data_IF_349375830275
#
_entry.id   IF_349375830275
#
_cell.length_a   1.000
_cell.length_b   1.000
_cell.length_c   1.000
_cell.angle_alpha   90.00
_cell.angle_beta   90.00
_cell.angle_gamma   90.00
#
_symmetry.space_group_name_H-M   'P 1'
#
loop_
_entity.id
_entity.type
_entity.pdbx_description
1 polymer ?
#
# COMPACT_ATOMS: atom_id res chain seq x y z
N UNK A 1 -14.62 26.44 -65.48
CA UNK A 1 -15.61 26.22 -65.08
C UNK A 1 -15.60 24.92 -64.37
N UNK A 2 -15.14 24.37 -63.32
CA UNK A 2 -14.45 24.98 -61.93
C UNK A 2 -15.72 24.18 -60.92
N UNK A 3 -15.33 23.04 -61.17
CA UNK A 3 -16.02 22.31 -59.67
C UNK A 3 -15.10 21.16 -58.89
N UNK A 4 -14.47 22.09 -57.96
CA UNK A 4 -13.16 21.47 -56.89
C UNK A 4 -14.83 20.88 -56.08
N UNK A 5 -14.06 19.48 -56.35
CA UNK A 5 -14.73 18.17 -55.12
C UNK A 5 -13.72 18.53 -53.70
N UNK A 6 -13.63 19.38 -52.76
CA UNK A 6 -13.45 19.66 -51.64
C UNK A 6 -13.09 18.07 -50.84
N UNK A 7 -12.17 17.68 -50.66
CA UNK A 7 -11.20 16.79 -50.08
C UNK A 7 -11.92 17.24 -48.80
N UNK A 8 -12.63 16.65 -47.87
CA UNK A 8 -12.62 17.11 -46.58
C UNK A 8 -12.10 15.62 -45.57
N UNK A 9 -10.61 16.11 -45.60
CA UNK A 9 -9.29 15.01 -45.14
C UNK A 9 -9.75 14.22 -43.79
N UNK A 10 -9.87 13.31 -43.59
CA UNK A 10 -9.99 12.37 -42.58
C UNK A 10 -9.55 12.72 -41.41
N UNK A 11 -9.66 14.11 -40.65
CA UNK A 11 -9.06 14.19 -39.21
C UNK A 11 -9.36 13.08 -38.21
N UNK A 12 -8.99 11.63 -37.75
CA UNK A 12 -9.34 11.35 -36.30
C UNK A 12 -9.18 12.57 -35.47
N UNK A 13 -9.67 12.97 -34.94
CA UNK A 13 -9.94 13.64 -33.36
C UNK A 13 -8.86 13.33 -32.71
N UNK A 14 -7.50 13.21 -32.70
CA UNK A 14 -6.47 13.01 -31.80
C UNK A 14 -6.88 13.69 -30.78
N UNK A 15 -8.06 12.94 -29.68
CA UNK A 15 -8.16 13.82 -28.97
C UNK A 15 -7.00 12.86 -27.76
N UNK A 16 -6.39 14.18 -27.19
CA UNK A 16 -4.98 13.95 -26.43
C UNK A 16 -5.98 13.70 -25.54
N UNK A 17 -5.92 12.27 -24.91
CA UNK A 17 -5.58 11.78 -23.93
C UNK A 17 -4.76 12.18 -22.83
N UNK A 18 -4.66 13.54 -22.80
CA UNK A 18 -3.54 13.75 -22.19
C UNK A 18 -3.56 13.12 -20.69
N UNK A 19 -3.30 11.96 -20.34
CA UNK A 19 -3.62 11.22 -19.20
C UNK A 19 -2.27 11.55 -18.65
N UNK A 20 -3.23 12.84 -17.41
CA UNK A 20 -2.14 13.42 -16.76
C UNK A 20 -2.09 11.91 -15.90
N UNK A 21 -0.78 11.95 -15.61
CA UNK A 21 -0.31 10.38 -14.80
C UNK A 21 0.24 10.87 -13.71
N UNK A 22 -1.42 10.83 -13.33
CA UNK A 22 -2.69 11.28 -11.61
C UNK A 22 -1.33 9.89 -10.63
N UNK A 23 -0.37 10.35 -9.99
CA UNK A 23 -0.16 9.80 -9.20
C UNK A 23 -1.26 8.97 -7.95
N UNK A 24 -1.05 8.04 -8.31
CA UNK A 24 -2.09 7.20 -6.96
C UNK A 24 -1.38 6.76 -5.82
N UNK A 25 -1.61 7.34 -4.68
CA UNK A 25 -0.71 6.71 -3.29
C UNK A 25 -1.58 5.88 -2.78
N UNK A 26 -1.07 4.62 -2.27
CA UNK A 26 -1.88 3.40 -2.07
C UNK A 26 -1.17 3.45 -0.54
N UNK A 27 -2.29 3.12 0.63
CA UNK A 27 -1.91 2.76 2.06
C UNK A 27 -1.04 1.45 2.06
N UNK A 28 0.06 1.40 2.90
CA UNK A 28 0.91 -0.03 2.98
C UNK A 28 1.02 -0.29 4.19
N UNK A 29 -0.98 0.10 5.26
CA UNK A 29 -1.10 -0.65 6.31
C UNK A 29 -1.60 -2.17 5.70
N UNK A 30 -1.16 -3.09 6.52
CA UNK A 30 -1.15 -4.50 6.61
C UNK A 30 -2.78 -5.09 5.93
N UNK A 31 -3.61 -3.92 6.70
CA UNK A 31 -5.23 -4.80 5.88
C UNK A 31 -5.86 -3.53 5.85
N UNK A 32 -5.03 -2.46 5.29
CA UNK A 32 -5.79 -1.14 4.19
C UNK A 32 -5.53 -1.11 3.06
N UNK A 33 -6.64 -0.96 2.02
CA UNK A 33 -6.61 -0.80 0.58
C UNK A 33 -7.30 0.25 0.27
N UNK A 34 -6.85 1.43 0.96
CA UNK A 34 -7.44 2.46 0.70
C UNK A 34 -6.24 3.52 -0.24
N UNK A 35 -6.71 4.15 -1.26
CA UNK A 35 -6.22 4.81 -2.36
C UNK A 35 -6.36 6.48 -2.46
N UNK A 36 -5.37 6.93 -2.78
CA UNK A 36 -5.65 8.56 -2.60
C UNK A 36 -5.31 8.83 -3.72
N UNK A 37 -5.67 10.27 -4.52
CA UNK A 37 -4.92 11.05 -5.43
C UNK A 37 -4.34 12.30 -4.76
N UNK A 38 -4.00 12.05 -3.72
CA UNK A 38 -2.96 13.34 -3.39
C UNK A 38 -1.96 12.61 -1.87
N UNK A 39 -0.96 13.19 -1.60
CA UNK A 39 -0.17 12.73 -0.34
C UNK A 39 -0.80 13.23 0.82
N UNK A 40 -1.12 14.37 1.00
CA UNK A 40 -1.95 15.01 2.02
C UNK A 40 -2.40 14.16 2.66
N UNK A 41 -3.57 13.66 1.72
CA UNK A 41 -4.24 13.00 1.96
C UNK A 41 -4.10 11.48 2.64
N UNK A 42 -3.49 10.43 1.96
CA UNK A 42 -2.56 9.66 2.38
C UNK A 42 -1.97 10.06 3.79
N UNK A 43 -1.36 10.89 4.06
CA UNK A 43 -0.71 11.10 5.28
C UNK A 43 -1.69 11.18 6.34
N UNK A 44 -2.93 11.89 5.93
CA UNK A 44 -3.89 12.29 7.29
C UNK A 44 -4.60 11.15 7.30
N UNK A 45 -5.19 10.20 6.42
CA UNK A 45 -5.54 9.00 6.75
C UNK A 45 -4.78 7.83 7.85
N UNK A 46 -3.29 7.93 7.12
CA UNK A 46 -2.29 6.65 8.24
C UNK A 46 -2.42 7.44 9.54
N UNK A 47 -2.37 8.62 9.90
CA UNK A 47 -2.31 9.09 10.70
C UNK A 47 -3.40 9.10 11.99
N UNK A 48 -4.49 9.50 11.15
CA UNK A 48 -5.92 9.47 12.05
C UNK A 48 -6.48 7.39 12.25
N UNK A 49 -6.39 6.95 11.04
CA UNK A 49 -6.74 5.70 10.85
C UNK A 49 -5.84 4.61 11.66
N UNK A 50 -4.54 4.54 11.38
CA UNK A 50 -3.64 3.70 12.10
C UNK A 50 -2.93 3.64 12.35
N UNK A 51 -2.01 4.95 12.42
CA UNK A 51 -0.61 5.34 14.19
C UNK A 51 -1.50 5.77 15.35
N UNK A 52 -2.40 6.01 15.34
CA UNK A 52 -2.72 7.01 16.56
C UNK A 52 -3.87 5.75 17.05
N UNK A 53 -4.20 4.96 16.56
CA UNK A 53 -5.17 3.27 17.22
C UNK A 53 -3.89 2.42 17.04
N UNK A 54 -2.79 2.51 16.91
CA UNK A 54 -1.58 1.47 17.30
C UNK A 54 -1.07 1.40 18.30
N UNK A 55 -0.82 0.36 18.66
CA UNK A 55 0.03 0.10 20.19
C UNK A 55 1.50 0.17 19.41
N UNK A 56 2.17 1.57 20.21
CA UNK A 56 3.79 2.12 19.91
C UNK A 56 4.42 0.55 20.42
N UNK A 57 5.35 0.30 19.77
CA UNK A 57 6.34 -0.59 19.92
C UNK A 57 8.06 -0.24 20.57
N UNK A 58 8.60 -0.38 21.67
CA UNK A 58 9.57 0.24 21.40
C UNK A 58 10.72 -0.77 20.32
N UNK A 59 11.72 0.57 20.16
CA UNK A 59 12.49 -0.30 19.02
C UNK A 59 13.52 -1.56 19.15
N UNK A 60 13.51 -1.50 20.89
CA UNK A 60 14.13 -3.44 21.08
C UNK A 60 13.34 -4.27 21.18
N UNK A 61 12.25 -3.75 21.05
CA UNK A 61 11.09 -4.92 21.04
C UNK A 61 10.15 -5.80 19.81
N UNK A 62 11.23 -4.93 18.51
CA UNK A 62 10.61 -5.02 16.98
C UNK A 62 11.04 -6.17 16.64
N UNK A 63 12.11 -6.66 17.05
CA UNK A 63 12.69 -7.84 16.72
C UNK A 63 12.39 -9.41 17.43
N UNK A 64 11.42 -8.75 18.68
CA UNK A 64 10.80 -9.71 19.49
C UNK A 64 9.61 -10.37 18.94
N UNK A 65 8.77 -9.25 18.85
CA UNK A 65 7.56 -8.86 18.14
C UNK A 65 7.67 -9.72 16.72
N UNK A 66 7.85 -9.43 15.84
CA UNK A 66 8.42 -9.86 14.51
C UNK A 66 8.46 -11.56 14.96
N UNK A 67 9.34 -12.15 15.85
CA UNK A 67 9.81 -13.47 15.56
C UNK A 67 8.45 -14.46 16.50
N UNK A 68 7.52 -13.81 17.17
CA UNK A 68 6.51 -14.04 17.84
C UNK A 68 5.25 -14.24 16.23
N UNK A 69 5.09 -13.08 15.49
CA UNK A 69 4.22 -13.29 14.25
C UNK A 69 4.68 -14.21 13.29
N UNK A 70 6.14 -14.11 13.35
CA UNK A 70 6.65 -15.49 12.28
C UNK A 70 6.65 -16.50 13.08
N UNK A 71 6.23 -16.84 13.88
CA UNK A 71 6.34 -17.96 14.53
C UNK A 71 7.75 -18.95 15.18
N UNK A 72 8.27 -17.84 15.26
CA UNK A 72 9.71 -18.14 14.91
C UNK A 72 10.43 -18.03 16.33
N UNK A 73 9.92 -19.35 17.18
CA UNK A 73 10.13 -19.84 18.26
C UNK A 73 10.66 -20.80 19.08
N UNK A 74 11.52 -21.18 19.08
CA UNK A 74 12.26 -22.36 19.96
C UNK A 74 10.52 -22.72 21.09
N UNK A 75 10.44 -24.08 20.53
CA UNK A 75 9.27 -24.65 21.56
C UNK A 75 9.91 -25.57 22.79
N UNK A 76 10.05 -24.72 23.97
CA UNK A 76 10.73 -25.32 25.49
C UNK A 76 10.58 -26.49 25.07
N UNK A 77 10.94 -27.74 24.64
CA UNK A 77 10.37 -29.01 24.48
C UNK A 77 10.53 -29.31 26.44
N UNK A 78 9.65 -29.91 26.67
CA UNK A 78 9.18 -29.93 27.77
C UNK A 78 9.32 -31.10 28.75
N UNK A 79 10.41 -31.95 27.89
CA UNK A 79 11.27 -33.43 28.24
C UNK A 79 11.90 -33.61 29.66
N UNK A 80 12.50 -32.02 30.13
CA UNK A 80 13.35 -31.83 31.19
C UNK A 80 13.24 -32.00 32.64
N UNK A 81 11.55 -32.12 32.59
CA UNK A 81 10.90 -32.15 34.09
C UNK A 81 10.57 -33.16 34.64
N UNK A 82 10.97 -34.03 34.05
CA UNK A 82 10.82 -35.37 34.64
C UNK A 82 11.52 -36.63 35.07
N UNK A 83 13.20 -36.20 34.75
CA UNK A 83 14.17 -36.60 36.10
C UNK A 83 14.21 -36.18 37.39
N UNK A 84 13.83 -36.78 37.86
CA UNK A 84 13.66 -36.60 39.61
C UNK A 84 12.74 -37.20 40.15
N UNK A 85 12.67 -38.66 40.52
CA UNK A 85 12.35 -39.07 41.63
C UNK A 85 13.29 -40.82 41.47
#
# INVERSE_FOLDING_TARGET
>A
MDNSISEVASHPLSSSFQASSGHVYSCKWAWCRLTFSDNALLVQHVIHEHARRSIPVRRRDIAIVRRIEEGSGDSLHMSSLVKGV
#
